data_IF_047248776098
#
_entry.id   IF_047248776098
#
_cell.length_a   1.000
_cell.length_b   1.000
_cell.length_c   1.000
_cell.angle_alpha   90.00
_cell.angle_beta   90.00
_cell.angle_gamma   90.00
#
_symmetry.space_group_name_H-M   'P 1'
#
loop_
_entity.id
_entity.type
_entity.pdbx_description
1 polymer ?
#
# COMPACT_ATOMS: atom_id res chain seq x y z
N UNK A 1 9.43 19.28 15.98
CA UNK A 1 8.97 18.36 16.63
C UNK A 1 8.35 17.74 15.52
N UNK A 2 8.30 16.75 14.11
CA UNK A 2 7.50 16.52 13.28
C UNK A 2 8.19 15.08 12.37
N UNK A 3 9.11 13.97 12.78
CA UNK A 3 9.27 13.16 11.80
C UNK A 3 8.58 11.84 12.96
N UNK A 4 8.85 11.45 14.27
CA UNK A 4 7.97 11.08 14.72
C UNK A 4 6.86 10.48 14.47
N UNK A 5 6.15 11.52 14.10
CA UNK A 5 4.49 11.42 14.25
C UNK A 5 3.91 11.03 12.69
N UNK A 6 4.48 11.34 11.82
CA UNK A 6 4.40 10.74 10.22
C UNK A 6 4.85 9.03 10.30
N UNK A 7 5.66 9.08 10.92
CA UNK A 7 6.94 7.59 11.19
C UNK A 7 4.98 6.65 11.49
N UNK A 8 4.60 7.07 12.29
CA UNK A 8 3.63 6.40 13.53
C UNK A 8 2.56 6.87 12.61
N UNK A 9 2.24 7.48 11.93
CA UNK A 9 0.79 7.26 11.24
C UNK A 9 1.29 6.04 9.82
N UNK A 10 2.24 6.40 9.03
CA UNK A 10 2.81 5.64 7.93
C UNK A 10 2.58 4.12 8.67
N UNK A 11 3.15 3.82 9.82
CA UNK A 11 2.90 2.21 10.54
C UNK A 11 1.93 1.80 10.42
N UNK A 12 0.75 2.95 10.89
CA UNK A 12 -0.88 2.72 11.11
C UNK A 12 -1.37 2.26 9.98
N UNK A 13 -1.01 3.25 9.03
CA UNK A 13 -1.65 2.98 7.16
C UNK A 13 -1.39 1.55 6.64
N UNK A 14 -0.04 1.46 7.20
CA UNK A 14 0.55 -0.03 6.62
C UNK A 14 -0.15 -1.16 7.32
N UNK A 15 -0.30 -1.33 8.46
CA UNK A 15 -1.10 -2.24 9.20
C UNK A 15 -2.86 -2.35 8.62
N UNK A 16 -3.14 -1.08 8.35
CA UNK A 16 -4.77 -1.28 7.76
C UNK A 16 -4.25 -1.61 6.65
N UNK A 17 -3.97 -1.43 5.86
CA UNK A 17 -3.80 -1.83 4.13
C UNK A 17 -3.06 -3.31 4.22
N UNK A 18 -2.56 -3.93 4.88
CA UNK A 18 -1.95 -5.41 4.64
C UNK A 18 -3.00 -6.31 5.73
N UNK A 19 -3.52 -6.00 6.42
CA UNK A 19 -4.91 -6.20 6.68
C UNK A 19 -5.94 -6.36 5.66
N UNK A 20 -6.36 -5.31 4.90
CA UNK A 20 -7.41 -5.00 3.82
C UNK A 20 -6.94 -6.13 2.66
N UNK A 21 -5.55 -5.76 2.36
CA UNK A 21 -4.85 -6.55 0.79
C UNK A 21 -4.32 -7.73 1.57
N UNK A 22 -4.98 -8.39 1.66
CA UNK A 22 -3.97 -9.78 2.42
C UNK A 22 -3.21 -10.65 1.13
N UNK A 23 -2.45 -10.65 1.19
CA UNK A 23 -1.36 -11.33 0.36
C UNK A 23 -0.43 -10.20 -0.14
N UNK A 24 -0.89 -9.39 -0.53
CA UNK A 24 0.11 -8.10 -1.15
C UNK A 24 1.41 -7.63 -0.20
N UNK A 25 2.36 -7.62 -0.14
CA UNK A 25 3.51 -7.05 0.55
C UNK A 25 3.55 -5.33 0.50
N UNK A 26 2.93 -4.47 1.23
CA UNK A 26 3.47 -3.17 0.98
C UNK A 26 4.16 -2.28 2.10
N UNK A 27 4.17 -1.36 1.18
CA UNK A 27 5.46 -0.47 2.67
C UNK A 27 6.10 0.68 1.62
N UNK A 28 6.14 1.75 2.47
CA UNK A 28 6.54 3.13 2.33
C UNK A 28 8.05 3.00 1.80
N UNK A 29 8.95 3.47 0.79
CA UNK A 29 9.87 3.39 0.20
C UNK A 29 10.73 4.92 0.77
N UNK A 30 12.01 4.85 1.19
CA UNK A 30 12.76 6.15 1.30
C UNK A 30 12.60 7.18 0.40
N UNK A 31 12.25 7.02 -0.40
CA UNK A 31 11.94 8.84 -1.37
C UNK A 31 10.25 9.14 -1.44
N UNK A 32 9.57 7.88 0.23
CA UNK A 32 8.56 8.54 0.68
C UNK A 32 7.11 8.25 -0.83
N UNK A 33 7.99 7.73 -1.65
CA UNK A 33 6.85 6.75 -2.46
C UNK A 33 5.76 5.67 -1.59
N UNK A 34 5.00 4.93 -1.91
CA UNK A 34 4.11 3.94 -1.52
C UNK A 34 4.30 2.89 -2.64
N UNK A 35 4.60 1.44 -2.08
CA UNK A 35 4.69 0.53 -3.31
C UNK A 35 3.95 -0.90 -2.40
N UNK A 36 3.64 -1.31 -3.37
CA UNK A 36 2.60 -2.57 -2.93
C UNK A 36 3.31 -3.87 -3.73
N UNK A 37 3.33 -5.21 -3.90
CA UNK A 37 4.03 -5.71 -4.33
C UNK A 37 3.00 -7.38 -3.98
N UNK A 38 2.91 -7.99 -5.05
CA UNK A 38 2.41 -9.18 -4.68
C UNK A 38 2.36 -10.15 -6.07
N UNK A 39 3.31 -11.34 -5.96
CA UNK A 39 3.50 -12.73 -6.83
C UNK A 39 4.22 -11.33 -8.24
N UNK A 40 3.45 -11.31 -9.22
CA UNK A 40 4.77 -10.59 -10.39
C UNK A 40 3.85 -9.38 -10.39
N UNK A 41 2.84 -8.67 -9.66
CA UNK A 41 2.31 -7.29 -9.69
C UNK A 41 2.85 -6.59 -8.64
N UNK A 42 3.55 -5.01 -9.34
CA UNK A 42 4.12 -4.23 -8.48
C UNK A 42 3.06 -2.93 -8.52
N UNK A 43 2.78 -2.45 -7.63
CA UNK A 43 2.11 -1.24 -7.57
C UNK A 43 3.12 -0.14 -7.30
N UNK A 44 3.14 1.35 -6.93
CA UNK A 44 4.27 1.78 -6.56
C UNK A 44 3.49 3.90 -7.50
N UNK A 45 3.16 4.48 -5.97
CA UNK A 45 2.32 5.55 -6.16
C UNK A 45 2.94 6.64 -5.09
N UNK A 46 3.22 8.20 -5.31
CA UNK A 46 3.57 9.07 -4.22
C UNK A 46 2.22 8.83 -3.45
N UNK A 47 0.90 8.64 -3.51
CA UNK A 47 0.21 8.58 -2.40
C UNK A 47 -0.57 7.27 -2.18
N UNK A 48 -0.61 7.06 -0.99
CA UNK A 48 -1.71 6.16 -0.34
C UNK A 48 -3.03 5.59 -0.90
N UNK A 49 -3.78 6.58 -1.24
CA UNK A 49 -4.84 6.41 -0.84
C UNK A 49 -4.86 5.85 -3.32
N UNK A 50 -4.10 6.60 -3.73
CA UNK A 50 -3.99 5.87 -5.30
C UNK A 50 -3.45 4.24 -5.44
N UNK A 51 -2.56 4.45 -4.04
CA UNK A 51 -2.45 3.00 -3.88
C UNK A 51 -3.47 1.69 -3.56
N UNK A 52 -4.36 2.57 -2.50
CA UNK A 52 -5.70 1.16 -2.34
C UNK A 52 -6.61 0.95 -3.35
N UNK A 53 -6.84 2.40 -4.07
CA UNK A 53 -8.02 2.20 -5.30
C UNK A 53 -6.86 0.94 -6.21
N UNK A 54 -5.96 1.02 -6.47
CA UNK A 54 -4.75 0.63 -7.83
C UNK A 54 -5.33 -0.80 -7.04
N UNK A 55 -5.03 -1.29 -5.57
CA UNK A 55 -4.80 -2.43 -4.84
C UNK A 55 -6.50 -3.03 -5.11
N UNK A 56 -7.47 -2.10 -4.75
CA UNK A 56 -9.07 -2.62 -5.02
C UNK A 56 -9.38 -3.23 -6.25
N UNK A 57 -8.61 -2.26 -7.39
CA UNK A 57 -8.48 -2.66 -9.08
C UNK A 57 -8.14 -4.50 -9.24
N UNK A 58 -6.79 -4.31 -8.80
CA UNK A 58 -6.50 -5.57 -9.24
C UNK A 58 -6.95 -7.05 -8.21
N UNK A 59 -7.52 -6.58 -7.03
CA UNK A 59 -8.13 -7.35 -6.43
C UNK A 59 -10.05 -7.83 -7.19
N UNK A 60 -10.20 -6.94 -7.77
CA UNK A 60 -11.43 -6.97 -8.23
C UNK A 60 -11.46 -7.75 -9.65
N UNK A 61 -10.60 -7.19 -10.55
CA UNK A 61 -10.21 -8.10 -11.57
C UNK A 61 -9.46 -9.46 -11.42
N UNK A 62 -8.94 -9.34 -10.52
CA UNK A 62 -8.79 -11.24 -10.39
C UNK A 62 -9.95 -11.57 -9.37
N UNK A 63 -10.68 -11.41 -9.34
CA UNK A 63 -12.01 -12.23 -8.70
C UNK A 63 -12.94 -12.40 -9.75
N UNK A 64 -12.79 -11.91 -11.28
CA UNK A 64 -13.52 -12.08 -12.62
C UNK A 64 -13.09 -13.07 -13.29
N UNK A 65 -11.30 -13.35 -13.19
CA UNK A 65 -10.78 -14.09 -14.15
C UNK A 65 -10.93 -15.81 -13.28
#
# INVERSE_FOLDING_TARGET
>A
MGIEQTARHVADRLSELSAEFTGWRIGRGGSGLWWAVRGNDLVRTPDVEELRVRLHEFTVARRHA
#
